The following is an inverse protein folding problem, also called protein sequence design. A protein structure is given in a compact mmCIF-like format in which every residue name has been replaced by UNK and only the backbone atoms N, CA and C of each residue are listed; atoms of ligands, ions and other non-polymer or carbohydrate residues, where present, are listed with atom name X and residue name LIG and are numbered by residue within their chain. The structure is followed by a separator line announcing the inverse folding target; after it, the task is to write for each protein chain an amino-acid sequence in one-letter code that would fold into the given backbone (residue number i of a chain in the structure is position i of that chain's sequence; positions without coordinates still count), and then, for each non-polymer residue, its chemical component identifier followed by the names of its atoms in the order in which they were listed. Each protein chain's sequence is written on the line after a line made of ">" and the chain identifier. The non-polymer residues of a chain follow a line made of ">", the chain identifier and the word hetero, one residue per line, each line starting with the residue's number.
data_IF_585625153417
#
_entry.id   IF_585625153417
#
_cell.length_a   1.000
_cell.length_b   1.000
_cell.length_c   1.000
_cell.angle_alpha   90.00
_cell.angle_beta   90.00
_cell.angle_gamma   90.00
#
_symmetry.space_group_name_H-M   'P 1'
#
loop_
_entity.id
_entity.type
_entity.pdbx_description
1 polymer ?
#
# COMPACT_ATOMS: atom_id res chain seq x y z
N UNK A 1 13.29 9.17 -9.71
CA UNK A 1 11.85 8.90 -10.96
C UNK A 1 11.80 7.31 -11.78
N UNK A 2 12.94 7.71 -12.31
CA UNK A 2 13.32 6.35 -13.15
C UNK A 2 13.47 5.24 -12.71
N UNK A 3 13.95 4.77 -12.08
CA UNK A 3 14.25 3.72 -11.08
C UNK A 3 12.89 2.66 -10.92
N UNK A 4 12.25 3.19 -10.30
CA UNK A 4 10.62 2.70 -9.82
C UNK A 4 9.64 2.75 -10.67
N UNK A 5 10.01 3.24 -12.38
CA UNK A 5 8.70 4.35 -13.48
C UNK A 5 7.92 4.93 -12.81
N UNK A 6 8.14 6.04 -12.01
CA UNK A 6 6.83 6.97 -11.35
C UNK A 6 7.12 8.26 -12.67
N UNK A 7 5.69 8.60 -12.95
CA UNK A 7 5.69 9.32 -13.63
C UNK A 7 4.59 10.42 -13.01
N UNK A 8 5.06 11.73 -13.00
CA UNK A 8 4.67 12.80 -12.42
C UNK A 8 2.99 13.01 -12.43
N UNK A 9 2.63 13.69 -11.78
CA UNK A 9 1.18 13.89 -11.85
C UNK A 9 0.30 14.98 -12.53
N UNK A 10 -0.23 14.94 -13.50
CA UNK A 10 -0.23 16.33 -14.43
C UNK A 10 -1.03 17.34 -13.56
N UNK A 11 -0.68 18.31 -12.87
CA UNK A 11 -0.95 19.67 -12.18
C UNK A 11 -2.02 19.94 -13.31
N UNK A 12 -2.72 20.15 -14.80
CA UNK A 12 -3.54 20.81 -15.39
C UNK A 12 -4.94 20.00 -15.10
N UNK A 13 -4.63 18.68 -14.62
CA UNK A 13 -5.97 17.94 -14.11
C UNK A 13 -6.38 18.43 -13.00
N UNK A 14 -7.99 18.02 -12.52
CA UNK A 14 -8.00 17.94 -10.90
C UNK A 14 -8.36 16.61 -10.54
N UNK A 15 -7.68 15.33 -11.22
CA UNK A 15 -8.01 14.41 -10.92
C UNK A 15 -7.15 14.01 -9.74
N UNK A 16 -7.38 12.93 -8.79
CA UNK A 16 -7.04 12.81 -7.50
C UNK A 16 -6.70 13.59 -6.95
N UNK A 17 -6.10 15.30 -7.02
CA UNK A 17 -5.69 16.23 -6.42
C UNK A 17 -6.01 16.27 -4.91
N UNK A 18 -7.53 16.55 -5.23
CA UNK A 18 -8.39 16.29 -4.18
C UNK A 18 -8.22 15.22 -3.10
N UNK A 19 -8.24 13.85 -3.66
CA UNK A 19 -7.88 12.88 -2.47
C UNK A 19 -6.56 12.86 -2.13
N UNK A 20 -5.33 13.34 -2.88
CA UNK A 20 -4.30 13.36 -2.59
C UNK A 20 -4.22 14.47 -1.20
N UNK A 21 -4.73 15.64 -1.55
CA UNK A 21 -4.99 16.93 -0.55
C UNK A 21 -5.56 16.41 0.92
N UNK A 22 -6.45 15.42 0.32
CA UNK A 22 -7.10 14.57 1.81
C UNK A 22 -6.60 13.81 2.69
N UNK A 23 -5.87 13.07 2.04
CA UNK A 23 -4.87 11.93 2.79
C UNK A 23 -3.52 13.01 2.67
N UNK A 24 -3.34 14.20 2.53
CA UNK A 24 -2.01 14.67 3.33
C UNK A 24 -2.09 15.43 4.85
N UNK A 25 -3.07 15.92 4.53
CA UNK A 25 -3.99 16.84 5.47
C UNK A 25 -3.63 15.61 6.51
N UNK A 26 -3.85 14.23 6.43
CA UNK A 26 -4.31 13.60 7.76
C UNK A 26 -3.11 13.89 8.88
N UNK A 27 -3.64 13.31 10.17
CA UNK A 27 -2.79 13.59 11.02
C UNK A 27 -1.63 12.64 11.10
N UNK A 28 -1.83 11.63 10.70
CA UNK A 28 -0.43 10.45 10.37
C UNK A 28 0.18 10.69 9.75
N UNK A 29 0.29 11.75 8.50
CA UNK A 29 1.18 11.56 7.29
C UNK A 29 2.33 12.33 8.06
N UNK A 30 3.53 11.56 7.86
CA UNK A 30 4.94 11.71 8.19
C UNK A 30 5.89 12.15 7.02
N UNK A 31 5.58 12.32 5.94
CA UNK A 31 5.94 12.44 4.51
C UNK A 31 5.32 14.29 4.75
N UNK A 32 6.35 15.45 4.87
CA UNK A 32 5.90 16.21 4.12
C UNK A 32 6.73 17.38 3.50
N UNK A 33 5.70 17.53 2.28
CA UNK A 33 6.86 18.60 1.42
C UNK A 33 6.91 19.53 1.86
N UNK A 34 8.16 20.76 1.28
CA UNK A 34 8.57 21.80 1.48
C UNK A 34 7.57 22.89 1.36
N UNK A 35 7.51 23.83 1.75
CA UNK A 35 6.00 24.64 1.59
C UNK A 35 5.41 25.41 2.52
N UNK A 36 4.75 26.24 2.39
CA UNK A 36 3.51 27.04 3.20
C UNK A 36 2.24 26.11 3.18
N UNK A 37 1.86 25.70 4.09
CA UNK A 37 0.79 25.02 4.38
C UNK A 37 0.21 24.57 3.09
N UNK A 38 -0.04 23.09 2.87
CA UNK A 38 -0.92 22.88 1.88
C UNK A 38 -2.72 22.82 2.25
N UNK A 39 -2.94 23.96 2.39
CA UNK A 39 -4.33 24.13 2.62
C UNK A 39 -5.06 24.11 1.60
N UNK A 40 -4.77 23.61 0.47
CA UNK A 40 -5.54 23.74 -0.98
C UNK A 40 -5.06 22.90 -2.05
N UNK A 41 -5.63 22.46 -2.85
CA UNK A 41 -5.02 21.65 -4.43
C UNK A 41 -4.14 22.59 -4.73
N UNK A 42 -4.09 23.71 -4.96
CA UNK A 42 -2.88 24.96 -5.65
C UNK A 42 -2.09 24.99 -5.25
N UNK A 43 -1.86 24.72 -3.84
CA UNK A 43 -0.58 25.00 -3.04
C UNK A 43 -0.34 23.39 -3.20
N UNK A 44 -0.65 22.42 -2.78
CA UNK A 44 -0.46 21.57 -3.49
C UNK A 44 0.50 20.92 -4.64
N UNK A 45 -0.31 21.27 -5.96
CA UNK A 45 0.17 21.69 -6.94
C UNK A 45 1.80 22.12 -7.60
N UNK A 46 1.67 23.72 -6.71
CA UNK A 46 2.96 24.40 -7.39
C UNK A 46 3.73 23.61 -6.16
N UNK A 47 3.45 23.32 -4.99
CA UNK A 47 5.16 22.46 -3.96
C UNK A 47 4.99 21.42 -4.90
N UNK A 48 4.75 20.46 -5.61
CA UNK A 48 5.01 19.56 -6.71
C UNK A 48 5.76 19.95 -7.89
N UNK A 49 5.31 20.99 -8.31
CA UNK A 49 5.82 21.54 -9.40
C UNK A 49 6.83 21.97 -8.88
N UNK A 50 7.95 23.20 -8.37
CA UNK A 50 8.48 23.05 -7.51
C UNK A 50 9.51 22.23 -7.38
N UNK A 51 9.14 21.16 -7.09
CA UNK A 51 10.13 20.01 -6.83
C UNK A 51 10.82 19.11 -8.11
N UNK A 52 9.63 19.26 -9.52
CA UNK A 52 10.27 18.49 -10.17
C UNK A 52 11.31 19.04 -11.04
N UNK A 53 12.24 17.32 -10.89
CA UNK A 53 13.59 17.87 -11.69
C UNK A 53 14.63 18.55 -10.63
N UNK A 54 14.44 18.31 -9.48
CA UNK A 54 14.88 18.39 -8.63
C UNK A 54 16.10 17.50 -7.94
N UNK A 55 17.46 17.64 -7.81
CA UNK A 55 18.12 16.41 -6.88
C UNK A 55 17.47 15.64 -6.14
N UNK A 56 16.87 14.15 -5.78
CA UNK A 56 15.88 14.12 -5.00
C UNK A 56 17.27 13.44 -3.73
N UNK A 57 16.88 14.05 -2.38
CA UNK A 57 17.58 13.19 -1.38
C UNK A 57 16.18 12.21 -1.34
N UNK A 58 16.79 11.07 -0.22
CA UNK A 58 16.00 10.10 -0.35
C UNK A 58 14.70 10.60 0.45
N UNK A 59 14.32 11.52 1.43
CA UNK A 59 12.95 12.34 1.95
C UNK A 59 12.30 13.09 1.24
N UNK A 60 13.43 13.25 0.16
CA UNK A 60 12.30 14.50 -0.64
C UNK A 60 11.72 13.30 -2.04
N UNK A 61 12.66 11.75 -2.51
CA UNK A 61 12.03 11.23 -3.09
C UNK A 61 10.91 10.41 -2.38
N UNK A 62 10.55 10.23 -1.14
CA UNK A 62 9.43 9.49 -0.42
C UNK A 62 8.60 10.44 -0.40
N UNK A 63 8.70 11.89 -0.35
CA UNK A 63 7.29 12.82 0.04
C UNK A 63 7.00 13.46 -1.25
N UNK A 64 8.08 12.92 -2.40
CA UNK A 64 7.55 13.36 -3.77
C UNK A 64 6.77 12.57 -4.51
N UNK A 65 7.26 11.04 -3.85
CA UNK A 65 6.55 10.00 -4.71
C UNK A 65 5.24 9.65 -4.47
N UNK A 66 4.70 10.03 -2.96
CA UNK A 66 3.92 10.29 -1.97
C UNK A 66 2.60 10.66 -2.78
N UNK A 67 2.98 12.21 -2.84
CA UNK A 67 1.79 12.74 -2.99
C UNK A 67 1.73 13.93 -4.61
N UNK A 68 2.80 14.07 -5.22
CA UNK A 68 3.42 14.33 -6.78
C UNK A 68 3.23 13.53 -7.72
N UNK A 69 3.13 12.02 -7.32
CA UNK A 69 3.13 11.37 -8.69
C UNK A 69 1.66 10.72 -9.04
N UNK A 70 1.44 10.35 -10.15
CA UNK A 70 0.76 9.56 -10.70
C UNK A 70 0.25 8.20 -9.86
N UNK A 71 -1.10 8.13 -8.95
CA UNK A 71 -1.59 7.45 -7.92
C UNK A 71 -1.29 6.01 -8.70
N UNK A 72 -0.37 5.26 -7.70
CA UNK A 72 -0.66 3.34 -7.98
C UNK A 72 -0.98 2.73 -6.57
N UNK A 73 -1.72 1.87 -6.97
CA UNK A 73 -1.39 0.85 -5.79
C UNK A 73 -0.35 0.44 -5.57
N UNK A 74 -0.65 -0.11 -4.04
CA UNK A 74 0.84 -0.75 -3.61
C UNK A 74 0.74 -2.18 -4.32
N UNK A 75 -0.48 -3.07 -4.72
CA UNK A 75 -0.10 -4.22 -6.02
C UNK A 75 0.65 -3.33 -7.72
N UNK A 76 0.44 -2.50 -7.72
CA UNK A 76 0.76 -1.99 -8.56
C UNK A 76 2.66 -1.94 -8.50
N UNK A 77 3.01 -1.60 -7.98
CA UNK A 77 4.22 -1.03 -7.22
C UNK A 77 5.31 -2.25 -7.04
N UNK A 78 4.24 -3.59 -6.35
CA UNK A 78 4.87 -4.43 -6.21
C UNK A 78 4.80 -5.77 -7.02
N UNK A 79 3.85 -5.58 -8.39
CA UNK A 79 3.86 -6.54 -9.17
C UNK A 79 5.05 -6.89 -10.21
N UNK A 80 5.80 -6.52 -10.21
CA UNK A 80 6.99 -6.31 -10.96
C UNK A 80 8.24 -6.95 -10.23
N UNK A 81 7.95 -6.77 -8.93
CA UNK A 81 9.26 -7.49 -8.38
C UNK A 81 8.81 -8.76 -7.10
N UNK A 82 7.47 -9.11 -7.23
CA UNK A 82 6.94 -10.37 -6.58
C UNK A 82 6.13 -10.81 -7.01
N UNK A 83 5.82 -12.51 -6.55
CA UNK A 83 4.99 -12.81 -6.87
C UNK A 83 3.55 -12.84 -6.08
N UNK A 84 2.54 -12.00 -6.25
CA UNK A 84 1.55 -11.35 -5.60
C UNK A 84 0.71 -12.24 -5.70
N UNK A 85 0.06 -12.99 -4.53
CA UNK A 85 -1.17 -14.22 -4.88
C UNK A 85 -2.54 -13.13 -5.16
N UNK A 86 -2.84 -14.43 -6.00
CA UNK A 86 -4.57 -13.84 -6.24
C UNK A 86 -5.39 -13.70 -5.08
N UNK A 87 -6.14 -12.22 -5.02
CA UNK A 87 -6.63 -12.25 -3.38
C UNK A 87 -8.16 -11.78 -3.35
N UNK A 88 -8.58 -12.05 -4.41
CA UNK A 88 -9.74 -12.32 -4.77
C UNK A 88 -10.71 -13.68 -4.08
N UNK A 89 -11.78 -13.72 -2.75
CA UNK A 89 -12.30 -14.36 -2.45
C UNK A 89 -12.83 -15.70 -2.84
N UNK A 90 -13.50 -15.34 -4.11
CA UNK A 90 -14.12 -15.46 -4.59
C UNK A 90 -13.22 -16.49 -5.96
N UNK A 91 -11.72 -16.77 -6.24
CA UNK A 91 -11.12 -17.01 -7.05
C UNK A 91 -10.50 -18.04 -6.21
N UNK A 92 -10.75 -19.84 -6.59
CA UNK A 92 -10.21 -20.51 -6.33
C UNK A 92 -8.59 -21.12 -6.54
N UNK A 93 -7.86 -20.59 -6.77
CA UNK A 93 -6.71 -20.37 -7.28
C UNK A 93 -5.31 -20.26 -6.19
N UNK A 94 -4.40 -20.99 -6.29
CA UNK A 94 -2.93 -20.57 -5.31
C UNK A 94 -3.75 -21.24 -4.25
N UNK A 95 -4.23 -22.37 -3.93
CA UNK A 95 -4.90 -23.16 -2.67
C UNK A 95 -3.46 -23.56 -1.31
N UNK A 96 -2.72 -24.24 -2.31
CA UNK A 96 -1.55 -24.45 -1.14
C UNK A 96 -0.23 -23.64 -0.87
N UNK A 97 -0.04 -22.48 -1.18
CA UNK A 97 0.30 -21.20 -1.13
C UNK A 97 -0.77 -20.11 0.08
N UNK A 98 -2.10 -20.44 -0.29
CA UNK A 98 -2.97 -19.72 0.57
C UNK A 98 -3.06 -20.12 1.77
N UNK A 99 -2.71 -21.78 1.86
CA UNK A 99 -2.84 -22.73 3.03
C UNK A 99 -1.39 -22.43 3.83
N UNK A 100 -0.30 -22.17 3.25
CA UNK A 100 1.18 -22.00 3.96
C UNK A 100 0.68 -20.56 4.64
N UNK A 101 0.28 -19.47 4.24
CA UNK A 101 0.04 -18.31 4.68
C UNK A 101 -0.92 -18.04 5.85
N UNK A 102 -1.94 -19.42 5.87
CA UNK A 102 -3.00 -19.12 7.07
C UNK A 102 -2.14 -19.67 7.61
N UNK A 103 -1.32 -21.14 7.78
CA UNK A 103 -0.87 -21.34 9.09
C UNK A 103 0.45 -20.98 9.30
N UNK A 104 1.15 -19.94 8.67
CA UNK A 104 1.86 -19.25 9.61
C UNK A 104 1.50 -18.20 10.12
N UNK A 105 0.03 -17.33 9.32
CA UNK A 105 -0.36 -16.62 10.21
C UNK A 105 -0.92 -16.72 11.58
N UNK A 106 -1.74 -18.24 11.64
CA UNK A 106 -2.26 -18.83 12.80
C UNK A 106 -0.78 -19.12 13.67
N UNK A 107 0.41 -19.24 13.23
CA UNK A 107 1.42 -19.37 14.52
C UNK A 107 1.93 -18.64 14.68
N UNK A 108 2.23 -17.39 13.91
CA UNK A 108 2.27 -15.93 14.41
C UNK A 108 0.86 -15.55 15.84
N UNK A 109 -0.16 -15.85 15.40
CA UNK A 109 -1.43 -15.08 16.56
C UNK A 109 -0.79 -16.45 17.88
N UNK A 110 -0.49 -17.54 18.05
CA UNK A 110 0.18 -18.39 19.12
C UNK A 110 1.07 -17.70 19.33
N UNK A 111 2.57 -17.25 18.51
CA UNK A 111 3.62 -17.27 19.61
C UNK A 111 2.96 -15.58 19.90
N UNK A 112 2.52 -14.82 19.52
CA UNK A 112 2.82 -13.17 20.00
C UNK A 112 1.55 -13.12 20.63
N UNK A 113 0.55 -14.04 20.95
CA UNK A 113 -0.99 -13.71 21.60
C UNK A 113 -1.90 -12.58 20.38
N UNK A 114 -1.38 -12.08 19.46
CA UNK A 114 -2.17 -11.10 18.64
C UNK A 114 -1.84 -11.78 17.24
N UNK A 115 -3.18 -11.28 16.39
CA UNK A 115 -2.36 -11.77 14.96
C UNK A 115 -1.71 -10.22 14.47
N UNK A 116 -1.05 -10.62 13.44
CA UNK A 116 -0.23 -9.89 12.78
C UNK A 116 -0.86 -8.64 12.24
N UNK A 117 -1.91 -8.66 11.63
CA UNK A 117 -2.91 -7.44 10.93
C UNK A 117 -3.97 -7.39 11.95
N UNK A 118 -3.97 -6.56 12.31
CA UNK A 118 -4.85 -6.01 13.75
C UNK A 118 -6.71 -5.96 13.24
N UNK A 119 -6.59 -5.89 11.55
CA UNK A 119 -8.16 -6.03 11.24
C UNK A 119 -8.37 -7.10 11.12
N UNK A 120 -7.44 -8.29 11.03
CA UNK A 120 -7.77 -9.20 9.74
C UNK A 120 -7.29 -10.46 11.16
N UNK A 121 -8.74 -11.03 11.75
CA UNK A 121 -8.69 -12.06 12.42
C UNK A 121 -9.66 -13.14 12.22
N UNK A 122 -9.35 -14.82 12.36
CA UNK A 122 -9.62 -16.08 11.49
C UNK A 122 -9.91 -16.32 12.85
N UNK A 123 -10.61 -16.03 14.08
CA UNK A 123 -11.23 -16.74 15.09
C UNK A 123 -12.72 -16.83 14.98
N UNK A 124 -13.53 -17.64 15.13
CA UNK A 124 -14.61 -18.30 14.33
C UNK A 124 -14.75 -18.93 13.35
N UNK A 125 -13.05 -18.84 12.65
CA UNK A 125 -13.42 -19.86 10.99
C UNK A 125 -13.25 -21.41 11.31
N UNK A 126 -14.05 -22.14 10.43
CA UNK A 126 -13.58 -23.33 11.10
C UNK A 126 -13.17 -24.25 9.99
N UNK A 127 -13.07 -23.83 8.38
CA UNK A 127 -12.68 -24.56 7.65
C UNK A 127 -11.40 -23.65 7.46
N UNK A 128 -10.52 -24.56 6.45
CA UNK A 128 -9.35 -23.58 5.39
C UNK A 128 -9.81 -23.08 4.90
N UNK A 129 -10.67 -23.12 4.07
CA UNK A 129 -11.36 -22.35 2.75
C UNK A 129 -11.47 -20.48 3.55
N UNK A 130 -12.29 -20.87 4.85
CA UNK A 130 -12.91 -19.54 5.44
C UNK A 130 -11.35 -18.53 6.02
N UNK A 131 -10.79 -19.69 6.36
CA UNK A 131 -9.34 -18.74 6.76
C UNK A 131 -8.98 -18.22 5.67
N UNK A 132 -8.51 -18.66 4.87
CA UNK A 132 -8.32 -18.29 3.65
C UNK A 132 -9.22 -16.77 2.74
N UNK A 133 -10.29 -17.25 2.64
CA UNK A 133 -10.74 -16.21 2.40
C UNK A 133 -10.62 -14.63 3.26
N UNK A 134 -10.71 -14.92 4.35
CA UNK A 134 -10.66 -14.06 5.62
C UNK A 134 -9.21 -12.84 5.18
N UNK A 135 -8.02 -14.21 5.12
CA UNK A 135 -6.72 -13.13 4.76
C UNK A 135 -6.54 -13.14 3.06
N UNK A 136 -7.21 -13.34 2.35
CA UNK A 136 -7.15 -13.11 0.89
C UNK A 136 -7.89 -11.46 0.96
N UNK A 137 -9.30 -11.39 1.45
CA UNK A 137 -9.50 -10.48 1.45
C UNK A 137 -8.77 -9.14 2.37
N UNK A 138 -7.89 -9.21 3.37
CA UNK A 138 -6.99 -8.70 4.17
C UNK A 138 -6.17 -8.54 3.40
N UNK A 139 -5.24 -9.10 2.64
CA UNK A 139 -4.55 -8.94 1.73
C UNK A 139 -5.15 -7.79 0.83
N UNK A 140 -6.67 -8.17 -0.24
CA UNK A 140 -6.73 -7.33 -0.90
C UNK A 140 -7.02 -5.76 -0.52
N UNK A 141 -7.35 -5.58 0.41
CA UNK A 141 -7.51 -4.20 1.27
C UNK A 141 -5.97 -3.71 1.34
N UNK A 142 -4.92 -3.99 1.40
CA UNK A 142 -4.08 -4.05 1.75
C UNK A 142 -3.22 -3.56 0.47
N UNK A 143 -3.51 -4.09 -0.75
CA UNK A 143 -2.92 -4.21 -2.12
C UNK A 143 -3.71 -2.74 -3.23
N UNK A 144 -5.56 -2.68 -2.39
CA UNK A 144 -5.75 -1.75 -2.96
C UNK A 144 -4.91 0.25 -2.33
N UNK A 145 -4.08 0.18 -1.77
CA UNK A 145 -3.79 1.36 -1.15
C UNK A 145 -2.90 1.90 -1.90
N UNK A 146 -3.49 2.92 -2.12
CA UNK A 146 -2.88 4.10 -2.73
C UNK A 146 -1.49 4.50 -2.71
N UNK A 147 -0.51 5.35 -3.81
CA UNK A 147 0.58 5.82 -3.11
C UNK A 147 0.53 6.77 -2.25
N UNK A 148 -0.93 7.99 -2.04
CA UNK A 148 -0.96 9.19 -1.04
C UNK A 148 -1.69 8.39 -0.18
N UNK A 149 -1.55 7.44 0.39
CA UNK A 149 -2.68 6.44 1.29
C UNK A 149 -1.32 6.48 2.31
N UNK A 150 -1.60 7.01 3.69
CA UNK A 150 -0.62 7.62 4.99
C UNK A 150 0.04 6.35 5.43
N UNK A 151 -0.65 4.93 5.52
CA UNK A 151 -0.08 3.87 5.73
C UNK A 151 -0.03 2.89 4.62
N UNK A 152 0.46 3.37 3.75
CA UNK A 152 1.11 2.29 2.09
C UNK A 152 2.49 1.74 2.67
N UNK A 153 3.26 2.36 2.81
CA UNK A 153 4.40 1.68 3.69
C UNK A 153 4.35 0.46 4.28
N UNK A 154 3.94 0.46 5.72
CA UNK A 154 3.51 -0.58 6.29
C UNK A 154 2.55 -1.67 5.58
N UNK A 155 1.43 -1.02 4.59
CA UNK A 155 0.83 -2.17 3.69
C UNK A 155 2.05 -2.67 2.70
N UNK A 156 2.68 -2.60 2.08
CA UNK A 156 3.62 -2.74 1.65
C UNK A 156 4.30 -3.34 2.39
N UNK A 157 5.07 -3.57 3.17
CA UNK A 157 5.49 -4.35 4.13
C UNK A 157 4.31 -6.28 4.35
N UNK A 158 3.57 -5.62 4.86
CA UNK A 158 1.86 -6.86 5.58
C UNK A 158 1.87 -7.44 4.19
N UNK A 159 1.80 -6.89 2.80
CA UNK A 159 1.85 -7.47 1.48
C UNK A 159 2.96 -8.57 1.63
N UNK A 160 4.31 -8.18 1.46
CA UNK A 160 5.55 -9.08 1.30
C UNK A 160 5.76 -9.89 2.38
N UNK A 161 4.64 -10.17 3.93
CA UNK A 161 4.76 -10.88 4.64
C UNK A 161 3.62 -12.37 4.21
N UNK A 162 2.29 -11.84 3.72
CA UNK A 162 1.48 -12.42 4.20
C UNK A 162 0.82 -12.63 2.64
N UNK A 163 0.86 -12.37 1.99
CA UNK A 163 0.26 -12.15 0.79
C UNK A 163 0.92 -12.29 -0.71
N UNK A 164 2.28 -13.36 -0.08
CA UNK A 164 3.24 -13.55 -1.45
C UNK A 164 3.07 -15.33 -1.53
N UNK A 165 3.48 -15.68 -3.10
CA UNK A 165 3.22 -17.30 -2.93
C UNK A 165 4.91 -17.53 -1.83
N UNK A 166 4.69 -18.57 -1.61
CA UNK A 166 6.34 -19.31 -0.52
C UNK A 166 7.53 -18.91 -1.34
N UNK A 167 8.16 -18.57 -1.15
CA UNK A 167 9.76 -18.58 -1.78
C UNK A 167 10.16 -19.97 -2.02
N UNK A 168 10.16 -20.21 -3.14
CA UNK A 168 10.77 -21.23 -3.57
C UNK A 168 12.52 -21.52 -3.12
#
# INVERSE_FOLDING_TARGET
>A
MEKDKYKVLDSSTNEHWSTILASYQKAENKWKLKGEGMSDVSALKRACEAQVGSEYSEELYKSFTKWCVVPRTAEDLLRDKFSLLESNDTVDTDKADWKHNVDNYESYKTKHNKYALSDVSLDGKSTEGDKAKVLKTGCKTRKGKFTYDVDLDSAMEEIKTWCLAKAS
#
